data_IF_954884752011
#
_entry.id   IF_954884752011
#
_cell.length_a   1.000
_cell.length_b   1.000
_cell.length_c   1.000
_cell.angle_alpha   90.00
_cell.angle_beta   90.00
_cell.angle_gamma   90.00
#
_symmetry.space_group_name_H-M   'P 1'
#
loop_
_entity.id
_entity.type
_entity.pdbx_description
1 polymer ?
#
# COMPACT_ATOMS: atom_id res chain seq x y z
N UNK A 1 15.45 8.52 -7.96
CA UNK A 1 14.50 7.60 -8.39
C UNK A 1 13.15 7.64 -7.77
N UNK A 2 11.99 8.03 -8.21
CA UNK A 2 10.55 8.22 -7.73
C UNK A 2 9.99 6.74 -7.79
N UNK A 3 9.85 6.82 -6.05
CA UNK A 3 8.89 5.42 -5.76
C UNK A 3 8.17 5.38 -6.36
N UNK A 4 7.73 5.52 -7.59
CA UNK A 4 6.27 5.21 -8.65
C UNK A 4 6.57 4.58 -9.57
N UNK A 5 8.31 4.57 -9.77
CA UNK A 5 9.25 3.82 -11.24
C UNK A 5 9.85 2.56 -10.39
N UNK A 6 9.30 2.36 -9.23
CA UNK A 6 10.73 1.42 -8.61
C UNK A 6 9.52 0.15 -8.50
N UNK A 7 10.01 -1.12 -9.14
CA UNK A 7 9.20 -2.72 -9.17
C UNK A 7 9.25 -2.76 -7.62
N UNK A 8 7.91 -3.72 -7.61
CA UNK A 8 7.71 -4.08 -6.34
C UNK A 8 7.72 -5.67 -6.54
N UNK A 9 8.19 -6.30 -5.23
CA UNK A 9 8.88 -7.66 -5.73
C UNK A 9 7.17 -8.69 -5.53
N UNK A 10 5.92 -7.66 -5.50
CA UNK A 10 4.42 -8.39 -5.19
C UNK A 10 4.25 -7.96 -6.70
N UNK A 11 2.64 -8.49 -7.10
CA UNK A 11 1.96 -8.12 -7.76
C UNK A 11 1.28 -7.41 -7.15
N UNK A 12 0.88 -5.59 -8.23
CA UNK A 12 0.49 -4.88 -7.83
C UNK A 12 -0.46 -4.29 -8.69
N UNK A 13 -1.53 -4.18 -8.31
CA UNK A 13 -2.41 -3.86 -8.56
C UNK A 13 -3.50 -2.30 -8.02
N UNK A 14 -4.32 -1.52 -8.98
CA UNK A 14 -4.88 -0.57 -8.60
C UNK A 14 -6.22 -0.45 -8.25
N UNK A 15 -6.81 0.82 -7.42
CA UNK A 15 -8.26 0.99 -6.93
C UNK A 15 -8.05 2.57 -6.96
N UNK A 16 -9.32 2.53 -7.36
CA UNK A 16 -9.54 4.33 -7.43
C UNK A 16 -10.65 4.15 -6.63
N UNK A 17 -10.55 5.46 -4.90
CA UNK A 17 -11.62 5.61 -3.96
C UNK A 17 -12.60 6.64 -4.76
N UNK A 18 -13.35 6.67 -3.71
CA UNK A 18 -14.35 7.33 -3.90
C UNK A 18 -14.44 8.79 -3.99
N UNK A 19 -13.03 9.01 -3.33
CA UNK A 19 -12.77 10.81 -3.43
C UNK A 19 -11.87 10.94 -4.83
N UNK A 20 -11.31 9.39 -5.82
CA UNK A 20 -10.82 9.43 -6.83
C UNK A 20 -9.74 9.53 -6.64
N UNK A 21 -8.88 8.90 -5.67
CA UNK A 21 -7.54 8.89 -5.38
C UNK A 21 -7.24 7.24 -5.73
N UNK A 22 -5.93 6.97 -6.60
CA UNK A 22 -5.67 5.82 -7.09
C UNK A 22 -4.96 5.37 -5.52
N UNK A 23 -5.44 4.50 -5.49
CA UNK A 23 -4.66 3.39 -3.95
C UNK A 23 -3.62 2.23 -4.90
N UNK A 24 -2.40 1.93 -4.79
CA UNK A 24 -1.60 1.29 -5.03
C UNK A 24 -2.15 -0.23 -3.84
N UNK A 25 -2.30 -1.69 -4.05
CA UNK A 25 -2.55 -3.13 -3.32
C UNK A 25 -2.09 -4.27 -3.72
N UNK A 26 -1.51 -4.93 -3.33
CA UNK A 26 -1.45 -6.53 -3.88
C UNK A 26 -2.49 -7.27 -3.45
N UNK A 27 -3.08 -8.48 -3.74
CA UNK A 27 -3.81 -9.60 -3.75
C UNK A 27 -2.86 -10.80 -4.13
N UNK A 28 -2.73 -11.66 -2.93
CA UNK A 28 -1.95 -12.96 -3.29
C UNK A 28 -2.81 -13.67 -2.42
N UNK A 29 -2.90 -15.14 -2.83
CA UNK A 29 -3.32 -16.18 -2.47
C UNK A 29 -4.96 -16.55 -1.95
N UNK A 30 -6.00 -17.18 -1.47
CA UNK A 30 -7.13 -17.35 -1.62
C UNK A 30 -7.46 -17.87 0.02
N UNK A 31 -8.53 -18.04 0.70
CA UNK A 31 -9.03 -17.84 1.65
C UNK A 31 -9.41 -16.97 2.25
N UNK A 32 -9.97 -16.76 4.00
CA UNK A 32 -9.69 -15.71 4.65
C UNK A 32 -9.52 -14.40 4.64
N UNK A 33 -9.63 -13.23 4.12
CA UNK A 33 -8.71 -11.95 4.05
C UNK A 33 -8.08 -11.33 5.19
N UNK A 34 -6.88 -11.40 4.69
CA UNK A 34 -5.66 -10.59 5.98
C UNK A 34 -5.46 -9.53 5.63
N UNK A 35 -5.28 -8.54 6.04
CA UNK A 35 -5.02 -6.90 5.55
C UNK A 35 -4.30 -6.98 6.38
N UNK A 36 -3.19 -6.07 5.69
CA UNK A 36 -1.70 -5.31 6.40
C UNK A 36 -1.99 -3.88 5.71
N UNK A 37 -1.82 -3.43 6.95
CA UNK A 37 -2.06 -1.79 7.12
C UNK A 37 -0.21 -1.17 7.88
N UNK A 38 0.44 -1.07 6.81
CA UNK A 38 2.28 -0.18 7.12
C UNK A 38 1.76 1.12 7.53
N UNK A 39 2.47 1.39 8.69
CA UNK A 39 3.21 2.72 9.44
C UNK A 39 3.81 3.79 8.97
N UNK A 40 3.87 4.97 9.74
CA UNK A 40 5.16 5.34 9.45
C UNK A 40 5.98 5.43 8.86
N UNK A 41 6.41 6.09 7.47
CA UNK A 41 8.44 5.85 7.09
C UNK A 41 8.20 4.25 6.24
N UNK A 42 7.16 3.71 5.96
CA UNK A 42 6.60 1.93 5.49
C UNK A 42 5.87 2.37 4.26
N UNK A 43 5.72 1.04 3.56
CA UNK A 43 5.12 0.71 1.78
C UNK A 43 4.77 -0.58 2.00
N UNK A 44 3.83 -1.24 1.33
CA UNK A 44 3.42 -2.84 0.91
C UNK A 44 4.92 -3.09 0.73
N UNK A 45 5.56 -3.23 -0.16
CA UNK A 45 6.67 -4.33 -0.04
C UNK A 45 7.23 -4.67 1.84
N UNK A 46 6.88 -3.86 2.60
CA UNK A 46 7.63 -4.44 3.71
C UNK A 46 6.73 -5.70 3.99
N UNK A 47 5.60 -5.73 4.02
CA UNK A 47 5.21 -6.81 4.08
C UNK A 47 6.02 -8.25 3.02
N UNK A 48 6.31 -8.44 2.01
CA UNK A 48 6.35 -9.52 1.64
C UNK A 48 7.10 -11.10 1.96
N UNK A 49 7.88 -10.55 2.99
CA UNK A 49 7.92 -12.32 3.96
C UNK A 49 7.03 -12.10 4.56
N UNK A 50 5.72 -11.75 5.24
CA UNK A 50 4.78 -12.20 6.16
C UNK A 50 3.92 -12.77 4.67
N UNK A 51 3.69 -12.65 3.66
CA UNK A 51 2.68 -12.16 2.47
C UNK A 51 2.98 -13.38 1.76
N UNK A 52 4.60 -14.17 1.57
CA UNK A 52 4.97 -15.18 1.43
C UNK A 52 4.64 -16.32 2.37
N UNK A 53 4.76 -16.12 3.93
CA UNK A 53 4.17 -17.03 4.53
C UNK A 53 2.75 -17.83 5.08
N UNK A 54 1.98 -16.36 4.73
CA UNK A 54 0.28 -16.31 4.84
C UNK A 54 -0.43 -16.68 3.77
N UNK A 55 0.43 -16.04 2.46
CA UNK A 55 -0.51 -16.38 1.22
C UNK A 55 -0.96 -18.24 0.69
N UNK A 56 -0.47 -19.29 1.61
CA UNK A 56 -0.79 -20.31 1.44
C UNK A 56 -2.30 -20.40 2.29
N UNK A 57 -2.66 -19.84 3.48
CA UNK A 57 -3.67 -20.01 4.36
C UNK A 57 -4.59 -18.99 3.96
N UNK A 58 -4.21 -17.69 3.90
CA UNK A 58 -5.26 -16.33 3.25
C UNK A 58 -5.39 -15.57 1.84
N UNK A 59 -6.24 -14.94 2.00
CA UNK A 59 -6.35 -14.03 0.87
C UNK A 59 -5.21 -12.73 1.43
N UNK A 60 -4.18 -12.49 1.13
CA UNK A 60 -3.62 -11.54 1.58
C UNK A 60 -3.47 -9.95 0.93
N UNK A 61 -4.17 -9.45 1.36
CA UNK A 61 -3.87 -7.81 1.37
C UNK A 61 -3.06 -6.55 1.52
N UNK A 62 -1.89 -6.04 1.18
CA UNK A 62 -1.51 -4.85 1.90
C UNK A 62 -1.47 -3.92 0.41
N UNK A 63 -1.56 -2.71 1.36
CA UNK A 63 -1.78 -1.40 0.28
C UNK A 63 -1.25 -0.43 0.61
N UNK A 64 -0.03 0.47 -0.43
CA UNK A 64 0.15 1.98 0.16
C UNK A 64 -0.79 2.86 0.51
N UNK A 65 -0.48 3.25 1.78
CA UNK A 65 -2.01 4.46 2.28
C UNK A 65 -1.46 5.61 1.07
N UNK A 66 -2.74 6.34 1.27
CA UNK A 66 -2.81 7.76 0.69
C UNK A 66 -1.72 8.49 0.99
N UNK A 67 -0.66 8.95 -0.33
CA UNK A 67 0.56 9.68 -0.01
C UNK A 67 1.87 9.07 0.01
N UNK A 68 1.41 7.28 0.63
CA UNK A 68 2.44 6.46 0.82
C UNK A 68 3.00 5.74 -0.50
N UNK A 69 3.96 5.01 -1.55
CA UNK A 69 4.33 4.17 -2.17
C UNK A 69 3.60 4.65 -3.49
N UNK A 70 2.97 3.62 -4.12
CA UNK A 70 2.54 3.95 -5.54
C UNK A 70 1.04 4.55 -5.60
N UNK A 71 0.43 4.30 -4.28
CA UNK A 71 -0.55 5.52 -3.62
C UNK A 71 -0.61 7.31 -4.37
N UNK A 72 -1.80 7.34 -4.85
CA UNK A 72 -2.05 8.98 -5.06
C UNK A 72 -1.08 9.53 -4.29
N UNK A 73 -1.10 11.16 -4.34
CA UNK A 73 -0.48 11.73 -3.47
C UNK A 73 -1.13 13.18 -2.90
N UNK A 74 -1.99 13.23 -4.33
CA UNK A 74 -3.12 14.61 -4.35
C UNK A 74 -3.75 14.29 -2.99
N UNK A 75 -4.43 15.52 -2.82
CA UNK A 75 -5.39 15.79 -1.27
C UNK A 75 -4.80 15.21 0.02
N UNK A 76 -3.86 14.61 -0.33
CA UNK A 76 -3.23 14.09 1.01
C UNK A 76 -2.88 15.33 2.27
N UNK A 77 -3.20 15.73 3.00
CA UNK A 77 -3.03 16.56 3.92
C UNK A 77 -2.09 16.41 4.95
N UNK A 78 -0.63 16.28 4.84
CA UNK A 78 -0.07 15.54 5.96
C UNK A 78 -0.35 16.28 7.15
N UNK A 79 -1.01 15.54 7.84
CA UNK A 79 -1.57 15.34 9.16
C UNK A 79 -0.35 16.25 10.14
N UNK A 80 0.20 16.66 9.92
CA UNK A 80 1.51 17.43 10.54
C UNK A 80 1.29 18.81 10.55
N UNK A 81 0.47 19.25 11.73
CA UNK A 81 -0.25 20.87 11.88
C UNK A 81 1.01 21.56 12.22
N UNK A 82 2.21 21.19 11.71
CA UNK A 82 3.57 22.37 11.97
C UNK A 82 4.56 22.34 10.61
N UNK A 83 4.48 22.37 9.56
CA UNK A 83 4.93 22.60 8.84
C UNK A 83 4.79 24.34 8.28
N UNK A 84 5.75 25.47 8.42
CA UNK A 84 5.29 26.44 8.18
C UNK A 84 5.86 26.86 6.53
N UNK A 85 5.22 27.25 5.79
CA UNK A 85 4.97 27.70 4.78
C UNK A 85 6.05 29.34 4.68
#
# INVERSE_FOLDING_TARGET
MLISDTPYPLPTRYLTTKAGLPLAYTDVGQGPPLLFIHGLGSYLPAWQKNIAFLSPHFRCLALDLPGFGKSGKEGVTPAWPFMPI
#
